data_IF_583769398017
#
_entry.id   IF_583769398017
#
_cell.length_a   1.000
_cell.length_b   1.000
_cell.length_c   1.000
_cell.angle_alpha   90.00
_cell.angle_beta   90.00
_cell.angle_gamma   90.00
#
_symmetry.space_group_name_H-M   'P 1'
#
loop_
_entity.id
_entity.type
_entity.pdbx_description
1 polymer ?
#
# COMPACT_ATOMS: atom_id res chain seq x y z
N UNK A 1 -8.75 -8.51 -7.70
CA UNK A 1 -7.22 -8.51 -6.77
C UNK A 1 -6.96 -8.89 -5.55
N UNK A 2 -6.08 -9.72 -5.19
CA UNK A 2 -6.16 -10.12 -3.71
C UNK A 2 -5.03 -9.18 -3.47
N UNK A 3 -4.83 -9.71 -1.61
CA UNK A 3 -3.74 -8.98 -1.07
C UNK A 3 -2.47 -9.24 -1.39
N UNK A 4 -2.25 -10.52 -2.25
CA UNK A 4 -0.44 -11.06 -2.78
C UNK A 4 -0.51 -10.16 -3.93
N UNK A 5 -1.73 -9.60 -4.75
CA UNK A 5 -0.71 -8.86 -5.85
C UNK A 5 -0.38 -7.38 -5.56
N UNK A 6 -1.03 -6.59 -3.81
CA UNK A 6 -0.40 -5.48 -3.55
C UNK A 6 0.92 -5.66 -2.93
N UNK A 7 0.75 -7.11 -2.21
CA UNK A 7 2.44 -7.49 -1.87
C UNK A 7 3.38 -7.75 -2.71
N UNK A 8 3.04 -8.52 -3.62
CA UNK A 8 4.29 -8.72 -5.15
C UNK A 8 4.57 -7.20 -5.60
N UNK A 9 3.29 -6.37 -5.70
CA UNK A 9 4.45 -5.58 -6.59
C UNK A 9 4.71 -4.34 -5.13
N UNK A 10 4.78 -4.23 -3.88
CA UNK A 10 5.18 -3.84 -3.26
C UNK A 10 6.49 -4.56 -2.94
N UNK A 11 6.93 -5.32 -2.64
CA UNK A 11 7.87 -6.13 -2.25
C UNK A 11 8.91 -6.78 -3.48
N UNK A 12 8.35 -6.94 -4.37
CA UNK A 12 8.27 -7.66 -5.73
C UNK A 12 8.65 -8.66 -5.30
N UNK A 13 9.02 -9.93 -6.43
CA UNK A 13 8.98 -11.37 -6.13
C UNK A 13 9.92 -11.77 -5.11
N UNK A 14 10.71 -10.96 -4.39
CA UNK A 14 11.84 -11.27 -3.36
C UNK A 14 11.18 -10.98 -2.17
N UNK A 15 10.13 -11.70 -1.52
CA UNK A 15 10.13 -11.62 0.49
C UNK A 15 11.41 -12.32 0.80
N UNK A 16 12.59 -11.62 0.38
CA UNK A 16 13.92 -11.93 0.75
C UNK A 16 13.80 -11.47 2.22
N UNK A 17 14.41 -12.60 2.98
CA UNK A 17 14.29 -12.78 4.67
C UNK A 17 15.14 -11.13 5.09
N UNK A 18 16.18 -10.49 4.34
CA UNK A 18 17.26 -10.15 5.06
C UNK A 18 17.54 -8.67 4.11
N UNK A 19 17.09 -8.04 3.06
CA UNK A 19 17.54 -6.83 2.40
C UNK A 19 16.02 -6.35 1.49
N UNK A 20 15.44 -5.15 1.36
CA UNK A 20 14.75 -5.28 0.78
C UNK A 20 15.50 -4.44 -1.09
N UNK A 21 14.96 -5.49 -1.62
CA UNK A 21 16.01 -5.09 -3.15
C UNK A 21 16.21 -3.55 -3.78
N UNK A 22 17.22 -2.81 -4.10
CA UNK A 22 17.20 -1.91 -4.82
C UNK A 22 16.14 -0.98 -5.76
N UNK A 23 15.39 -2.26 -6.25
CA UNK A 23 14.08 -1.83 -7.28
C UNK A 23 13.02 -1.71 -5.88
N UNK A 24 12.80 -2.54 -4.75
CA UNK A 24 11.79 -2.07 -3.38
C UNK A 24 12.02 -0.55 -2.77
N UNK A 25 13.66 -0.26 -2.86
CA UNK A 25 13.78 0.96 -2.54
C UNK A 25 13.49 2.01 -2.84
N UNK A 26 13.71 1.85 -4.33
CA UNK A 26 13.60 3.29 -5.37
C UNK A 26 11.93 3.10 -5.36
N UNK A 27 11.10 2.12 -5.17
CA UNK A 27 9.74 2.60 -5.09
C UNK A 27 9.28 3.06 -3.60
N UNK A 28 10.01 2.78 -2.73
CA UNK A 28 9.59 3.04 -1.31
C UNK A 28 10.16 4.60 -0.96
N UNK A 29 11.61 4.87 -1.66
CA UNK A 29 11.91 6.03 -0.97
C UNK A 29 12.38 6.99 -2.36
N UNK A 30 12.21 6.34 -3.52
CA UNK A 30 12.85 7.08 -4.88
C UNK A 30 11.66 8.55 -5.36
N UNK A 31 10.44 8.39 -4.64
CA UNK A 31 9.84 9.02 -5.55
C UNK A 31 9.41 9.74 -6.99
N UNK A 32 9.80 8.24 -7.43
CA UNK A 32 9.31 8.37 -8.90
C UNK A 32 8.50 8.60 -9.72
N UNK A 33 8.11 9.50 -10.86
CA UNK A 33 6.42 9.34 -11.33
C UNK A 33 6.26 8.11 -12.00
N UNK A 34 7.27 6.65 -12.43
CA UNK A 34 7.44 5.67 -13.17
C UNK A 34 6.11 4.88 -12.08
N UNK A 35 6.74 4.81 -10.60
CA UNK A 35 6.01 4.31 -9.84
C UNK A 35 4.36 5.30 -9.44
N UNK A 36 4.31 6.50 -9.08
CA UNK A 36 3.47 7.45 -9.08
C UNK A 36 2.30 6.48 -9.92
N UNK A 37 2.59 6.55 -11.19
CA UNK A 37 1.71 6.50 -12.31
C UNK A 37 0.99 4.91 -12.66
N UNK A 38 2.30 3.99 -12.06
CA UNK A 38 1.80 2.33 -12.09
C UNK A 38 0.64 2.53 -11.24
N UNK A 39 0.90 3.47 -9.66
CA UNK A 39 0.13 3.04 -8.36
C UNK A 39 -1.47 3.76 -8.98
N UNK A 40 -1.54 4.79 -9.72
CA UNK A 40 -2.74 5.23 -10.12
C UNK A 40 -3.12 4.14 -10.86
N UNK A 41 -2.65 3.76 -12.04
CA UNK A 41 -3.31 3.16 -13.49
C UNK A 41 -3.99 1.72 -12.41
N UNK A 42 -3.42 1.14 -11.73
CA UNK A 42 -3.29 0.09 -11.41
C UNK A 42 -4.31 -0.31 -9.53
N UNK A 43 -3.85 0.74 -8.68
CA UNK A 43 -4.20 0.44 -7.54
C UNK A 43 -5.39 2.06 -7.06
N UNK A 44 -5.82 2.71 -7.86
CA UNK A 44 -5.95 3.81 -7.31
C UNK A 44 -8.12 3.45 -6.89
N UNK A 45 -8.63 2.63 -7.90
CA UNK A 45 -9.79 1.69 -7.04
C UNK A 45 -9.75 1.29 -6.08
N UNK A 46 -8.59 0.46 -5.64
CA UNK A 46 -8.49 -0.15 -5.01
C UNK A 46 -8.30 0.52 -3.22
N UNK A 47 -7.63 1.55 -3.26
CA UNK A 47 -6.75 2.36 -2.38
C UNK A 47 -8.57 2.96 -1.72
N UNK A 48 -9.50 3.10 -2.87
CA UNK A 48 -10.48 4.15 -2.46
C UNK A 48 -11.40 2.97 -2.03
N UNK A 49 -11.76 1.78 -2.39
CA UNK A 49 -12.42 0.53 -1.64
C UNK A 49 -11.92 -0.10 -0.64
N UNK A 50 -10.61 0.20 -0.30
CA UNK A 50 -9.85 -0.10 0.82
C UNK A 50 -10.39 1.13 2.25
N UNK A 51 -10.78 2.45 1.72
CA UNK A 51 -10.72 3.36 2.65
C UNK A 51 -12.61 3.33 2.65
N UNK A 52 -13.48 2.77 2.23
CA UNK A 52 -14.38 2.64 2.02
C UNK A 52 -14.75 1.07 2.77
N UNK A 53 -13.49 0.55 3.44
CA UNK A 53 -13.97 -0.67 4.07
C UNK A 53 -14.67 -2.34 3.10
N UNK A 54 -14.57 -1.74 2.13
CA UNK A 54 -14.55 -2.98 1.28
C UNK A 54 -13.96 -4.63 0.95
N UNK A 55 -12.91 -3.61 1.81
CA UNK A 55 -11.74 -4.99 2.26
C UNK A 55 -11.70 -5.38 3.14
N UNK A 56 -12.73 -5.00 4.21
CA UNK A 56 -12.37 -5.67 6.00
C UNK A 56 -11.78 -6.69 5.46
N UNK A 57 -12.34 -7.69 4.75
CA UNK A 57 -11.72 -8.87 5.18
C UNK A 57 -10.76 -9.71 4.98
N UNK A 58 -9.99 -8.78 4.18
CA UNK A 58 -8.17 -8.93 4.80
C UNK A 58 -7.65 -8.94 5.65
N UNK A 59 -7.99 -8.24 7.02
CA UNK A 59 -7.47 -7.91 7.73
C UNK A 59 -7.36 -9.02 8.81
N UNK A 60 -8.43 -9.81 8.67
CA UNK A 60 -8.12 -11.25 9.47
C UNK A 60 -7.12 -12.04 9.55
N UNK A 61 -6.34 -11.62 8.12
CA UNK A 61 -4.77 -12.42 8.17
C UNK A 61 -3.53 -11.74 8.45
N UNK A 62 -2.63 -11.64 8.68
CA UNK A 62 -1.41 -10.54 8.91
C UNK A 62 -0.89 -9.92 7.88
N UNK A 63 -0.96 -10.67 6.48
CA UNK A 63 -0.39 -10.36 5.06
C UNK A 63 -1.87 -9.36 4.74
N UNK A 64 -3.06 -9.93 4.87
CA UNK A 64 -3.97 -9.47 4.37
C UNK A 64 -4.07 -7.61 4.91
N UNK A 65 -3.73 -7.78 6.65
CA UNK A 65 -3.51 -6.82 6.53
C UNK A 65 -2.91 -5.78 6.49
N UNK A 66 -1.21 -6.36 6.55
CA UNK A 66 -0.32 -5.47 5.66
C UNK A 66 -0.51 -5.25 4.70
N UNK A 67 -1.10 -5.91 3.42
CA UNK A 67 -1.29 -5.12 2.12
C UNK A 67 -2.42 -4.15 2.09
N UNK A 68 -3.54 -3.92 3.41
CA UNK A 68 -4.75 -2.80 3.54
C UNK A 68 -4.10 -1.83 4.28
N UNK A 69 -2.70 -1.82 5.19
CA UNK A 69 -1.70 -0.58 5.54
C UNK A 69 -1.12 -0.14 4.11
N UNK A 70 -0.17 -0.87 3.17
CA UNK A 70 0.27 0.26 2.30
C UNK A 70 -1.25 0.69 1.19
N UNK A 71 -2.13 -0.21 1.20
CA UNK A 71 -3.44 0.87 0.47
C UNK A 71 -3.91 1.80 1.09
N UNK A 72 -4.17 2.32 2.13
CA UNK A 72 -4.20 2.96 3.14
C UNK A 72 -3.21 4.18 3.52
N UNK A 73 -2.08 3.81 3.41
CA UNK A 73 -1.06 4.79 4.19
C UNK A 73 0.14 5.13 2.42
N UNK A 74 0.58 3.92 2.22
CA UNK A 74 1.66 4.06 1.46
C UNK A 74 1.22 4.82 -0.05
N UNK A 75 0.30 3.92 -0.64
CA UNK A 75 -0.39 4.21 -2.11
C UNK A 75 -0.88 6.02 -1.76
N UNK A 76 -1.64 6.19 -1.13
CA UNK A 76 -2.25 7.75 -1.15
C UNK A 76 -1.02 8.42 -1.11
N UNK A 77 0.49 8.62 -0.59
CA UNK A 77 1.59 9.20 -0.31
C UNK A 77 2.21 9.77 -1.40
N UNK A 78 1.87 8.07 -2.64
CA UNK A 78 2.45 8.14 -4.42
C UNK A 78 1.27 8.91 -5.01
N UNK A 79 -0.29 8.88 -5.20
CA UNK A 79 -1.10 8.87 -5.71
C UNK A 79 -1.42 10.60 -5.62
N UNK A 80 -1.11 10.92 -4.35
CA UNK A 80 -1.60 12.38 -3.83
C UNK A 80 -0.46 13.72 -3.12
N UNK A 81 0.72 13.30 -3.94
CA UNK A 81 1.95 13.73 -3.16
C UNK A 81 2.00 15.38 -2.99
N UNK A 82 2.34 15.49 -1.97
CA UNK A 82 2.19 17.32 -1.74
C UNK A 82 0.74 17.91 -1.31
N UNK A 83 -0.19 17.23 -1.60
CA UNK A 83 -1.52 17.05 -1.16
C UNK A 83 -1.78 16.67 0.20
N UNK A 84 -3.00 17.30 0.86
CA UNK A 84 -3.35 16.70 2.16
C UNK A 84 -4.37 15.54 2.42
N UNK A 85 -4.70 15.44 0.93
CA UNK A 85 -5.42 13.93 0.52
C UNK A 85 -4.32 13.00 0.62
N UNK A 86 -2.99 12.84 0.55
CA UNK A 86 -2.70 12.05 1.28
C UNK A 86 -2.16 11.49 2.76
N UNK A 87 -3.08 11.98 3.06
CA UNK A 87 -3.52 11.50 4.55
C UNK A 87 -4.40 11.27 5.00
N UNK A 88 -5.46 11.07 4.30
CA UNK A 88 -6.52 10.68 3.89
C UNK A 88 -7.22 9.43 5.15
N UNK A 89 -6.55 8.70 5.10
CA UNK A 89 -6.75 7.33 5.51
C UNK A 89 -5.92 6.82 6.69
N UNK A 90 -4.73 7.51 7.11
CA UNK A 90 -3.98 7.34 8.18
C UNK A 90 -4.47 7.20 9.37
N UNK A 91 -6.10 7.45 9.64
CA UNK A 91 -6.47 6.86 11.05
C UNK A 91 -6.85 5.28 11.06
N UNK A 92 -7.22 5.51 9.29
CA UNK A 92 -7.09 3.62 9.44
C UNK A 92 -6.42 2.66 9.05
N UNK A 93 -5.25 3.42 8.88
CA UNK A 93 -3.83 2.25 8.51
C UNK A 93 -3.30 2.26 10.26
N UNK A 94 -3.60 3.41 10.86
CA UNK A 94 -3.60 3.49 12.02
C UNK A 94 -3.92 2.02 12.97
N UNK A 95 -5.31 2.23 12.85
CA UNK A 95 -6.01 1.16 13.49
C UNK A 95 -6.01 -0.13 13.19
N UNK A 96 -5.36 -0.48 12.25
CA UNK A 96 -4.73 -1.74 11.67
C UNK A 96 -3.57 -2.26 11.90
N UNK A 97 -2.42 -1.33 12.21
CA UNK A 97 -1.46 -1.33 12.66
C UNK A 97 -1.35 -1.70 14.43
N UNK A 98 -2.50 -1.53 15.25
CA UNK A 98 -2.82 -2.14 16.65
C UNK A 98 -2.60 -3.06 17.25
N UNK A 99 -2.51 -4.06 17.64
CA UNK A 99 -2.79 -5.40 18.02
C UNK A 99 -3.87 -5.52 18.56
N UNK A 100 -4.82 -6.35 18.44
CA UNK A 100 -6.20 -6.39 18.45
C UNK A 100 -5.95 -7.54 20.29
#
# INVERSE_FOLDING_TARGET
>A
MHYQDVLAFWFGDERSESVPSSAAQARWFGGRQDVDDTIRERFQSWVSAAGAGALNDWAQIPEGRLALIILLDQFPRNLYRGLAAAYRYDALALALSTPV
#
